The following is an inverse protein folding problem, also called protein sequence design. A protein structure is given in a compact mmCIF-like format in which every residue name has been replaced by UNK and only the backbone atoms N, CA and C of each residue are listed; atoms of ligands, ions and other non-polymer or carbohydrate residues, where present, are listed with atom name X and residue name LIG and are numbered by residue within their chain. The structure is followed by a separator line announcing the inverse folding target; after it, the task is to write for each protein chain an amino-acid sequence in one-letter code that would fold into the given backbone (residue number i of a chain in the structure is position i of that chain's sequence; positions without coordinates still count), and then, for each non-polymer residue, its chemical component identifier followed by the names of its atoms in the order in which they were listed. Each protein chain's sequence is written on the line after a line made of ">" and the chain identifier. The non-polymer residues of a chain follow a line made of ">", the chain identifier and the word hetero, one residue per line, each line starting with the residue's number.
data_IF_912197040621
#
_entry.id   IF_912197040621
#
_cell.length_a   1.000
_cell.length_b   1.000
_cell.length_c   1.000
_cell.angle_alpha   90.00
_cell.angle_beta   90.00
_cell.angle_gamma   90.00
#
_symmetry.space_group_name_H-M   'P 1'
#
loop_
_entity.id
_entity.type
_entity.pdbx_description
1 polymer ?
#
# COMPACT_ATOMS: atom_id res chain seq x y z
N UNK A 1 7.91 -2.70 -6.09
CA UNK A 1 8.05 -1.61 -6.96
C UNK A 1 8.97 -0.56 -6.30
N UNK A 2 9.78 -0.09 -6.73
CA UNK A 2 10.77 1.08 -6.21
C UNK A 2 10.29 2.30 -6.65
N UNK A 3 10.03 3.25 -5.27
CA UNK A 3 9.61 4.68 -5.70
C UNK A 3 10.97 5.76 -6.10
N UNK A 4 10.34 6.08 -7.55
CA UNK A 4 11.43 7.67 -7.93
C UNK A 4 10.84 8.90 -7.23
N UNK A 5 11.67 9.64 -7.30
CA UNK A 5 11.37 11.07 -6.53
C UNK A 5 10.63 11.90 -6.75
N UNK A 6 10.14 12.01 -8.05
CA UNK A 6 8.77 12.48 -8.37
C UNK A 6 7.81 11.47 -8.01
N UNK A 7 7.89 10.11 -7.86
CA UNK A 7 6.09 9.42 -7.33
C UNK A 7 5.65 9.73 -6.47
N UNK A 8 4.64 9.96 -6.30
CA UNK A 8 3.50 9.91 -5.31
C UNK A 8 3.39 8.64 -4.79
N UNK A 9 3.55 8.39 -3.47
CA UNK A 9 3.75 7.16 -1.87
C UNK A 9 2.70 7.55 -1.63
N UNK A 10 1.61 6.74 -1.46
CA UNK A 10 0.67 6.21 -0.45
C UNK A 10 0.16 5.04 0.08
N UNK A 11 0.85 5.24 1.21
CA UNK A 11 0.90 4.33 2.88
C UNK A 11 -0.05 3.63 3.21
N UNK A 12 -0.44 2.73 3.16
CA UNK A 12 -1.87 2.74 3.96
C UNK A 12 -1.97 2.05 4.97
N UNK A 13 -1.54 2.70 6.50
CA UNK A 13 -1.72 1.12 7.82
C UNK A 13 -2.46 1.58 8.28
N UNK A 14 -2.82 0.43 8.92
CA UNK A 14 -4.32 0.02 9.85
C UNK A 14 -3.84 -1.49 10.66
N UNK A 15 -5.00 -1.40 11.38
CA UNK A 15 -5.07 -2.64 12.28
C UNK A 15 -5.31 -3.86 11.22
N UNK A 16 -4.98 -5.38 11.50
CA UNK A 16 -5.64 -6.22 10.86
C UNK A 16 -7.22 -6.24 10.53
N UNK A 17 -7.67 -7.04 9.69
CA UNK A 17 -9.15 -6.77 9.25
C UNK A 17 -9.89 -5.85 9.07
N UNK A 18 -8.80 -4.66 9.09
CA UNK A 18 -9.65 -3.29 8.74
C UNK A 18 -9.88 -2.95 7.15
N UNK A 19 -9.21 -3.62 6.51
CA UNK A 19 -9.62 -3.34 4.65
C UNK A 19 -8.70 -3.01 4.06
N UNK A 20 -7.66 -2.44 4.32
CA UNK A 20 -6.93 -1.82 3.80
C UNK A 20 -6.09 -2.63 2.14
N UNK A 21 -6.03 -3.54 2.33
CA UNK A 21 -6.41 -4.53 0.95
C UNK A 21 -7.42 -4.24 -0.14
N UNK A 22 -8.40 -3.90 0.49
CA UNK A 22 -9.85 -3.92 -0.36
C UNK A 22 -10.31 -2.25 -0.48
N UNK A 23 -9.90 -2.00 0.48
CA UNK A 23 -9.59 -0.24 -0.14
C UNK A 23 -8.80 0.21 -1.34
N UNK A 24 -7.38 -0.44 -1.10
CA UNK A 24 -6.55 -0.59 -2.27
C UNK A 24 -6.93 -1.09 -4.09
N UNK A 25 -7.90 -2.08 -3.66
CA UNK A 25 -8.46 -2.98 -4.96
C UNK A 25 -10.01 -2.01 -5.28
N UNK A 26 -10.29 -1.67 -4.19
CA UNK A 26 -11.30 -0.43 -4.72
C UNK A 26 -10.94 0.86 -5.77
N UNK A 27 -10.08 1.34 -5.33
CA UNK A 27 -9.15 2.25 -6.04
C UNK A 27 -8.57 1.65 -7.59
N UNK A 28 -8.33 0.43 -7.29
CA UNK A 28 -7.37 -0.16 -8.79
C UNK A 28 -8.07 -0.62 -9.60
N UNK A 29 -9.67 -0.68 -9.11
CA UNK A 29 -10.64 -0.90 -10.02
C UNK A 29 -10.76 -2.68 -10.42
N UNK A 30 -10.23 -3.61 -9.03
CA UNK A 30 -10.28 -5.06 -9.34
C UNK A 30 -8.87 -5.80 -8.22
N UNK A 31 -9.53 -6.91 -8.15
CA UNK A 31 -8.54 -7.54 -7.31
C UNK A 31 -7.45 -7.85 -7.30
N UNK A 32 -6.28 -6.64 -7.22
CA UNK A 32 -4.86 -6.80 -7.97
C UNK A 32 -4.10 -7.15 -6.38
N UNK A 33 -4.69 -6.54 -5.73
CA UNK A 33 -4.06 -6.57 -3.91
C UNK A 33 -4.83 -7.81 -3.40
N UNK A 34 -3.83 -8.88 -2.67
CA UNK A 34 -4.29 -9.88 -2.44
C UNK A 34 -5.57 -9.78 -1.09
N UNK A 35 -6.96 -10.25 -1.84
CA UNK A 35 -7.72 -10.19 -0.48
C UNK A 35 -7.71 -11.42 0.07
N UNK A 36 -7.72 -12.18 0.76
CA UNK A 36 -8.07 -13.55 1.33
C UNK A 36 -9.30 -13.45 1.96
N UNK A 37 -10.19 -14.44 1.48
CA UNK A 37 -11.60 -14.66 2.09
C UNK A 37 -11.62 -15.40 3.64
N UNK A 38 -10.28 -16.13 3.91
CA UNK A 38 -10.36 -16.86 4.93
C UNK A 38 -9.43 -17.28 5.72
N UNK A 39 -9.36 -16.53 6.33
CA UNK A 39 -8.08 -16.80 7.50
C UNK A 39 -6.92 -16.79 7.79
N UNK A 40 -6.43 -17.05 6.62
CA UNK A 40 -4.74 -17.26 6.83
C UNK A 40 -3.72 -16.97 5.38
N UNK A 41 -4.41 -15.34 5.10
CA UNK A 41 -2.83 -14.82 4.70
C UNK A 41 -3.70 -13.00 4.85
N UNK A 42 -3.01 -12.87 6.17
CA UNK A 42 -2.58 -11.27 6.72
C UNK A 42 -1.30 -11.05 5.17
N UNK A 43 -1.56 -9.69 4.89
CA UNK A 43 -0.36 -9.45 4.06
C UNK A 43 0.81 -9.51 5.20
N UNK A 44 1.76 -10.05 4.76
CA UNK A 44 3.05 -10.79 5.39
C UNK A 44 4.48 -9.89 5.31
N UNK A 45 3.96 -9.06 4.03
CA UNK A 45 4.71 -8.38 3.42
C UNK A 45 4.63 -6.87 2.83
N UNK A 46 5.05 -6.05 2.72
CA UNK A 46 4.95 -4.62 1.90
C UNK A 46 4.93 -4.80 0.43
N UNK A 47 3.68 -4.69 0.25
CA UNK A 47 3.44 -4.73 -1.50
C UNK A 47 2.80 -3.45 -2.32
N UNK A 48 3.13 -3.18 -3.39
CA UNK A 48 2.95 -1.69 -4.07
C UNK A 48 2.46 -2.08 -5.06
N UNK A 49 1.40 -1.16 -5.75
CA UNK A 49 0.84 -0.96 -6.92
C UNK A 49 0.79 0.23 -7.39
N UNK A 50 1.18 -0.25 -8.43
CA UNK A 50 0.77 1.58 -9.64
C UNK A 50 -0.49 1.60 -10.38
N UNK A 51 -0.99 2.97 -9.81
CA UNK A 51 -2.26 3.66 -10.51
C UNK A 51 -1.77 4.79 -11.51
N UNK A 52 -2.06 4.57 -12.43
CA UNK A 52 -2.68 6.23 -13.44
C UNK A 52 -2.69 6.68 -13.02
N UNK A 53 -2.95 7.71 -12.57
CA UNK A 53 -3.39 9.84 -12.02
C UNK A 53 -4.44 10.01 -13.04
N UNK A 54 -5.01 9.82 -12.03
CA UNK A 54 -6.65 10.22 -12.72
C UNK A 54 -6.62 11.20 -13.68
N UNK A 55 -7.54 10.86 -14.91
CA UNK A 55 -7.38 12.65 -15.89
C UNK A 55 -8.52 13.88 -15.30
N UNK A 56 -8.78 13.71 -14.38
CA UNK A 56 -9.72 14.82 -13.41
C UNK A 56 -8.55 15.51 -12.08
N UNK A 57 -7.22 15.06 -12.43
CA UNK A 57 -6.26 15.42 -11.19
C UNK A 57 -5.12 16.12 -12.18
N UNK A 58 -5.21 17.03 -12.54
CA UNK A 58 -4.52 17.39 -13.91
C UNK A 58 -3.05 18.10 -13.50
N UNK A 59 -2.82 18.41 -12.10
CA UNK A 59 -1.54 18.85 -11.37
C UNK A 59 -0.24 17.85 -11.18
N UNK A 60 -1.07 16.61 -11.49
CA UNK A 60 -0.63 15.18 -10.76
C UNK A 60 -0.50 14.66 -12.15
N UNK A 61 -0.81 15.21 -13.63
CA UNK A 61 -0.20 14.31 -14.60
C UNK A 61 1.06 14.21 -15.03
N UNK A 62 1.58 13.16 -15.26
CA UNK A 62 3.26 12.86 -15.77
C UNK A 62 3.73 12.25 -14.34
N UNK A 63 2.90 12.31 -13.31
CA UNK A 63 3.72 11.65 -11.88
C UNK A 63 2.83 10.31 -11.77
N UNK A 64 3.62 9.42 -11.33
CA UNK A 64 3.05 7.73 -10.63
C UNK A 64 2.70 7.66 -9.55
N UNK A 65 1.44 7.00 -9.47
CA UNK A 65 1.05 6.84 -7.95
C UNK A 65 1.09 5.81 -7.84
N UNK A 66 1.95 5.55 -6.32
CA UNK A 66 2.12 4.16 -6.03
C UNK A 66 1.21 3.84 -4.31
N UNK A 67 0.13 2.88 -4.28
CA UNK A 67 -0.37 2.62 -3.68
C UNK A 67 0.54 1.62 -2.81
N UNK A 68 0.99 1.65 -1.36
CA UNK A 68 1.39 0.41 -0.49
C UNK A 68 0.75 0.03 0.12
N UNK A 69 0.29 -1.36 -0.20
CA UNK A 69 -0.37 -2.05 1.23
C UNK A 69 1.07 -3.04 2.00
N UNK A 70 0.19 -2.94 3.39
CA UNK A 70 1.19 -2.84 4.50
C UNK A 70 0.63 -3.89 5.14
N UNK A 71 1.24 -4.91 6.23
CA UNK A 71 0.91 -5.92 7.11
C UNK A 71 -0.08 -4.96 8.03
N UNK A 72 -1.09 -5.59 8.67
CA UNK A 72 -1.74 -5.21 9.63
C UNK A 72 -1.04 -5.35 10.92
N UNK A 73 -1.45 -4.17 12.26
CA UNK A 73 -0.75 -4.42 13.43
C UNK A 73 -2.07 -4.97 14.54
N UNK A 74 -1.69 -5.50 15.34
CA UNK A 74 -2.44 -5.39 16.81
C UNK A 74 -2.35 -4.95 18.01
N UNK A 75 -1.14 -4.33 18.09
CA UNK A 75 -0.57 -3.59 19.54
C UNK A 75 0.44 -2.70 18.81
N UNK A 76 0.88 -1.49 20.10
CA UNK A 76 1.77 -0.58 19.46
C UNK A 76 3.02 -1.45 18.98
N UNK A 77 3.83 -2.21 19.44
CA UNK A 77 4.81 -2.74 18.75
C UNK A 77 5.33 -3.29 17.40
N UNK A 78 3.97 -3.52 17.42
CA UNK A 78 3.71 -4.08 16.00
C UNK A 78 3.43 -3.09 15.02
N UNK A 79 2.98 -1.97 15.43
CA UNK A 79 2.77 -0.61 14.74
C UNK A 79 4.27 -0.10 13.99
N UNK A 80 5.68 -0.18 15.48
CA UNK A 80 6.63 0.31 15.16
C UNK A 80 7.30 -1.10 14.25
N UNK A 81 6.95 -1.83 14.13
CA UNK A 81 7.68 -2.85 13.14
C UNK A 81 7.04 -2.99 11.72
N UNK A 82 5.57 -2.39 11.86
CA UNK A 82 4.96 -2.46 10.17
C UNK A 82 5.86 -1.03 9.57
N UNK A 83 6.28 0.35 10.68
CA UNK A 83 6.67 1.50 10.28
C UNK A 83 8.59 1.09 9.60
N UNK A 84 8.71 0.57 10.53
CA UNK A 84 10.06 0.15 10.03
C UNK A 84 10.00 -1.14 8.99
N UNK A 85 9.57 -1.80 8.37
CA UNK A 85 9.06 -1.84 7.11
C UNK A 85 8.94 -1.22 6.20
N UNK A 86 8.28 -0.61 6.49
CA UNK A 86 7.57 0.40 5.24
C UNK A 86 8.87 0.81 5.00
N UNK A 87 9.86 1.54 6.13
CA UNK A 87 11.18 2.66 5.62
C UNK A 87 11.93 1.94 5.07
N UNK A 88 12.11 0.73 5.50
CA UNK A 88 12.97 0.03 4.70
C UNK A 88 13.09 -0.44 3.20
N UNK A 89 11.70 -0.25 3.30
CA UNK A 89 11.12 -0.41 1.43
C UNK A 89 11.43 0.67 0.57
N UNK A 90 10.76 2.03 1.41
CA UNK A 90 11.34 3.22 0.59
C UNK A 90 12.82 3.59 0.60
N UNK A 91 13.64 2.59 1.35
CA UNK A 91 15.37 2.97 1.35
C UNK A 91 15.64 1.66 0.38
N UNK A 92 15.06 0.98 0.31
CA UNK A 92 15.53 -0.25 -0.89
C UNK A 92 15.00 0.56 -2.64
N UNK A 93 14.11 1.39 -2.55
CA UNK A 93 13.90 2.41 -3.44
C UNK A 93 15.23 2.96 -4.28
#
# INVERSE_FOLDING_TARGET
>A
MNPGPDDIVVIVLGPVGHGKSTFINNILGGQKAKTDDGFFTCTTEVESYELEIPHHLPELQGKRLILVDTPGFQDVYDVSNVVGRVARWLKSS
#
